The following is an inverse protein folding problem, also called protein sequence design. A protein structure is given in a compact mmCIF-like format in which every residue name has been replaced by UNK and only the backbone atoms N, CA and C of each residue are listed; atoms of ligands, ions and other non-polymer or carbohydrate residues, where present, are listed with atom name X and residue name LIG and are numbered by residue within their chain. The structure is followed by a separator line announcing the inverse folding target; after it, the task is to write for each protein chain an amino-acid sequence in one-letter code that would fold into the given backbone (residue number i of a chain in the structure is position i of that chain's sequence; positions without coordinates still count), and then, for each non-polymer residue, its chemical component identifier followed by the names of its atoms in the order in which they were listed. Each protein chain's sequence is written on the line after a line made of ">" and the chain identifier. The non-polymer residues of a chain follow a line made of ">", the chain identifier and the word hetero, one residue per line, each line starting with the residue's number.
data_IF_535665403139
#
_entry.id   IF_535665403139
#
_cell.length_a   1.000
_cell.length_b   1.000
_cell.length_c   1.000
_cell.angle_alpha   90.00
_cell.angle_beta   90.00
_cell.angle_gamma   90.00
#
_symmetry.space_group_name_H-M   'P 1'
#
loop_
_entity.id
_entity.type
_entity.pdbx_description
1 polymer ?
#
# COMPACT_ATOMS: atom_id res chain seq x y z
N UNK A 1 25.41 -23.19 -45.69
CA UNK A 1 24.65 -22.07 -45.95
C UNK A 1 24.20 -21.98 -44.58
N UNK A 2 24.62 -21.69 -43.74
CA UNK A 2 23.66 -21.08 -42.30
C UNK A 2 22.47 -20.58 -42.54
N UNK A 3 21.34 -21.37 -41.91
CA UNK A 3 20.28 -19.80 -41.59
C UNK A 3 19.91 -19.55 -40.17
N UNK A 4 20.70 -18.31 -39.79
CA UNK A 4 21.06 -17.76 -38.83
C UNK A 4 19.81 -17.42 -38.75
N UNK A 5 18.62 -18.18 -37.97
CA UNK A 5 16.99 -17.75 -37.36
C UNK A 5 17.31 -16.67 -36.64
N UNK A 6 16.63 -15.26 -37.06
CA UNK A 6 16.68 -14.60 -36.49
C UNK A 6 15.78 -14.30 -35.23
N UNK A 7 16.91 -14.13 -34.39
CA UNK A 7 16.19 -13.76 -33.11
C UNK A 7 16.23 -12.44 -32.24
N UNK A 8 14.81 -12.55 -31.74
CA UNK A 8 13.90 -11.26 -31.38
C UNK A 8 14.85 -10.55 -30.21
N UNK A 9 15.70 -9.76 -30.25
CA UNK A 9 16.49 -9.04 -29.30
C UNK A 9 15.66 -8.43 -28.15
N UNK A 10 15.87 -8.19 -26.92
CA UNK A 10 15.45 -8.16 -25.89
C UNK A 10 14.44 -6.71 -26.31
N UNK A 11 15.11 -5.42 -26.88
CA UNK A 11 14.83 -4.08 -27.52
C UNK A 11 13.58 -4.19 -28.07
N UNK A 12 13.74 -4.91 -28.87
CA UNK A 12 12.88 -5.55 -30.29
C UNK A 12 11.56 -6.07 -29.41
N UNK A 13 11.68 -6.74 -28.49
CA UNK A 13 10.97 -7.60 -27.77
C UNK A 13 9.85 -6.58 -26.95
N UNK A 14 10.37 -5.69 -26.09
CA UNK A 14 10.40 -4.74 -25.39
C UNK A 14 9.02 -3.72 -26.48
N UNK A 15 9.59 -2.89 -27.38
CA UNK A 15 8.72 -1.91 -28.02
C UNK A 15 7.61 -3.09 -28.53
N UNK A 16 7.60 -4.33 -28.85
CA UNK A 16 6.63 -5.17 -29.58
C UNK A 16 5.25 -5.56 -28.38
N UNK A 17 5.71 -5.83 -27.02
CA UNK A 17 5.10 -6.13 -26.15
C UNK A 17 4.33 -4.61 -25.81
N UNK A 18 4.84 -3.34 -25.76
CA UNK A 18 4.50 -1.86 -25.31
C UNK A 18 2.83 -1.64 -26.18
N UNK A 19 3.00 -2.50 -27.37
CA UNK A 19 2.12 -2.40 -28.47
C UNK A 19 1.19 -3.36 -28.61
N UNK A 20 1.29 -4.23 -27.32
CA UNK A 20 -0.17 -5.31 -27.27
C UNK A 20 -0.95 -5.02 -26.68
N UNK A 21 -2.49 -5.23 -26.65
CA UNK A 21 -2.92 -5.34 -25.02
C UNK A 21 -2.73 -6.14 -24.29
N UNK A 22 -3.52 -5.55 -22.98
CA UNK A 22 -3.19 -6.41 -21.82
C UNK A 22 -3.66 -8.38 -22.28
N UNK A 23 -4.61 -8.15 -23.16
CA UNK A 23 -5.32 -9.82 -23.29
C UNK A 23 -4.39 -10.76 -24.62
N UNK A 24 -3.61 -9.41 -25.18
CA UNK A 24 -2.80 -10.44 -26.16
C UNK A 24 -1.50 -10.94 -25.03
N UNK A 25 -1.00 -9.88 -24.32
CA UNK A 25 -0.24 -10.60 -23.31
C UNK A 25 -0.20 -11.58 -22.93
N UNK A 26 -1.40 -11.37 -22.48
CA UNK A 26 -1.66 -12.78 -21.24
C UNK A 26 -1.77 -14.08 -22.00
N UNK A 27 -2.77 -14.03 -23.24
CA UNK A 27 -2.47 -15.19 -23.88
C UNK A 27 -1.11 -15.58 -24.42
N UNK A 28 -0.08 -14.84 -24.83
CA UNK A 28 0.76 -15.01 -24.86
C UNK A 28 1.71 -15.53 -23.95
N UNK A 29 1.59 -14.93 -22.79
CA UNK A 29 2.09 -15.66 -21.62
C UNK A 29 1.68 -16.90 -21.49
N UNK A 30 0.36 -17.45 -21.39
CA UNK A 30 0.09 -18.66 -21.35
C UNK A 30 0.68 -19.58 -22.37
N UNK A 31 0.51 -19.35 -23.22
CA UNK A 31 1.22 -20.10 -24.64
C UNK A 31 2.86 -19.95 -24.02
N UNK A 32 3.55 -19.68 -24.05
CA UNK A 32 4.86 -20.03 -23.18
C UNK A 32 5.01 -20.13 -22.03
N UNK A 33 4.04 -20.48 -20.95
CA UNK A 33 3.63 -21.30 -19.92
C UNK A 33 3.98 -22.58 -20.21
N UNK A 34 3.00 -22.71 -21.73
CA UNK A 34 2.46 -24.33 -22.14
C UNK A 34 3.46 -24.92 -22.93
N UNK A 35 4.37 -24.13 -23.81
CA UNK A 35 5.14 -24.75 -24.66
C UNK A 35 6.73 -25.24 -23.59
N UNK A 36 6.90 -24.33 -22.56
CA UNK A 36 8.43 -24.78 -21.82
C UNK A 36 8.15 -25.50 -20.24
N UNK A 37 9.23 -26.34 -20.17
CA UNK A 37 9.11 -26.73 -18.83
C UNK A 37 9.95 -25.62 -17.75
N UNK A 38 10.78 -24.75 -18.38
CA UNK A 38 11.95 -23.99 -18.24
C UNK A 38 10.86 -22.58 -17.76
N UNK A 39 10.14 -22.55 -18.64
CA UNK A 39 9.21 -21.24 -18.58
C UNK A 39 8.38 -21.62 -17.46
N UNK A 40 7.54 -22.69 -16.99
CA UNK A 40 6.66 -23.07 -16.35
C UNK A 40 7.16 -23.18 -15.20
N UNK A 41 8.41 -23.68 -14.79
CA UNK A 41 9.18 -23.32 -13.45
C UNK A 41 9.12 -22.40 -13.26
N UNK A 42 9.73 -21.29 -13.97
CA UNK A 42 10.92 -19.65 -13.74
C UNK A 42 9.03 -18.76 -13.75
N UNK A 43 8.12 -18.95 -14.10
CA UNK A 43 6.64 -18.39 -14.32
C UNK A 43 5.86 -19.09 -12.70
N UNK A 44 6.45 -20.32 -12.68
CA UNK A 44 5.30 -21.05 -11.17
C UNK A 44 6.39 -19.98 -9.83
N UNK A 45 7.48 -20.43 -10.39
CA UNK A 45 8.35 -19.46 -8.81
C UNK A 45 7.65 -18.22 -8.55
N UNK A 46 8.04 -17.75 -9.74
CA UNK A 46 7.75 -16.01 -9.84
C UNK A 46 6.14 -15.94 -9.54
N UNK A 47 4.80 -16.71 -9.35
CA UNK A 47 3.74 -16.11 -9.24
C UNK A 47 3.36 -17.02 -8.17
N UNK A 48 3.63 -18.39 -7.87
CA UNK A 48 3.46 -19.17 -6.90
C UNK A 48 4.38 -18.58 -5.65
N UNK A 49 5.27 -18.23 -5.90
CA UNK A 49 6.25 -17.44 -4.58
C UNK A 49 5.92 -16.35 -4.58
N UNK A 50 4.89 -15.45 -5.36
CA UNK A 50 4.23 -14.23 -5.19
C UNK A 50 2.83 -14.06 -4.60
N UNK A 51 2.33 -15.36 -4.73
CA UNK A 51 0.61 -15.71 -4.58
C UNK A 51 1.13 -16.37 -2.35
N UNK A 52 1.63 -17.21 -2.81
CA UNK A 52 2.20 -17.35 -1.77
C UNK A 52 2.91 -16.45 -0.53
N UNK A 53 3.48 -15.32 -1.01
CA UNK A 53 4.21 -14.28 -0.26
C UNK A 53 3.11 -13.17 0.10
N UNK A 54 2.14 -13.02 -0.85
CA UNK A 54 0.82 -12.21 -0.94
C UNK A 54 -0.11 -12.85 0.28
N UNK A 55 -0.67 -14.31 -0.07
CA UNK A 55 -1.58 -15.23 1.30
C UNK A 55 -0.58 -15.09 2.76
N UNK A 56 0.17 -15.07 2.70
CA UNK A 56 1.23 -15.23 3.93
C UNK A 56 1.19 -13.44 4.50
N UNK A 57 1.38 -12.38 3.64
CA UNK A 57 1.12 -10.86 4.37
C UNK A 57 -0.05 -11.19 4.16
N UNK A 58 -1.30 -11.20 4.24
CA UNK A 58 -2.65 -11.32 4.23
C UNK A 58 -3.21 -11.77 5.26
N UNK A 59 -2.42 -12.92 5.95
CA UNK A 59 -2.81 -13.81 7.05
C UNK A 59 -2.14 -12.84 7.96
N UNK A 60 -0.67 -12.32 8.18
CA UNK A 60 -0.03 -11.78 8.94
C UNK A 60 -0.65 -10.46 9.33
N UNK A 61 -1.19 -9.99 8.29
CA UNK A 61 -2.25 -8.78 8.54
C UNK A 61 -3.38 -9.14 9.55
N UNK A 62 -4.28 -9.94 9.21
CA UNK A 62 -5.41 -10.43 9.86
C UNK A 62 -5.26 -10.50 11.78
N UNK A 63 -3.71 -11.47 11.77
CA UNK A 63 -3.22 -11.56 13.11
C UNK A 63 -3.35 -10.41 13.53
N UNK A 64 -2.29 -9.40 12.80
CA UNK A 64 -2.13 -8.20 13.54
C UNK A 64 -3.54 -7.12 13.81
N UNK A 65 -4.37 -7.24 12.91
CA UNK A 65 -5.31 -6.27 13.04
C UNK A 65 -6.64 -7.08 14.34
N UNK A 66 -6.62 -8.17 14.39
CA UNK A 66 -7.54 -9.25 15.02
C UNK A 66 -6.91 -8.69 16.84
N UNK A 67 -5.97 -8.46 17.10
CA UNK A 67 -4.97 -8.23 18.02
C UNK A 67 -5.42 -6.65 18.58
N UNK A 68 -6.37 -6.45 18.24
CA UNK A 68 -6.62 -4.65 18.09
C UNK A 68 -8.21 -4.71 17.91
N UNK A 69 -8.71 -5.45 16.70
CA UNK A 69 -10.03 -5.14 16.19
C UNK A 69 -10.68 -6.43 15.74
N UNK A 70 -10.66 -7.23 16.69
CA UNK A 70 -11.40 -8.87 16.48
C UNK A 70 -12.84 -8.63 15.85
N UNK A 71 -13.18 -9.83 15.20
CA UNK A 71 -14.76 -9.63 14.75
C UNK A 71 -15.51 -9.93 15.77
N UNK A 72 -15.22 -10.00 17.15
CA UNK A 72 -15.82 -10.54 18.30
C UNK A 72 -15.52 -9.82 19.36
N UNK A 73 -16.05 -9.06 20.08
CA UNK A 73 -15.26 -8.81 21.93
C UNK A 73 -13.92 -7.81 21.31
N UNK A 74 -13.80 -7.67 22.65
CA UNK A 74 -12.24 -6.32 22.49
C UNK A 74 -11.14 -7.23 22.47
N UNK A 75 -10.43 -6.28 21.17
CA UNK A 75 -8.76 -6.54 20.88
C UNK A 75 -7.95 -7.16 22.36
N UNK A 76 -7.33 -8.08 22.41
CA UNK A 76 -6.47 -8.74 23.68
C UNK A 76 -4.68 -7.81 23.61
N UNK A 77 -4.77 -6.77 22.98
CA UNK A 77 -3.62 -6.31 22.51
C UNK A 77 -2.33 -6.42 22.97
N UNK A 78 -2.45 -7.96 22.44
CA UNK A 78 -0.82 -8.50 22.60
C UNK A 78 0.45 -8.24 21.32
N UNK A 79 0.54 -7.38 22.30
CA UNK A 79 1.92 -6.60 21.05
C UNK A 79 2.96 -7.40 20.74
N UNK A 80 3.14 -8.38 21.50
CA UNK A 80 3.85 -9.39 21.68
C UNK A 80 3.23 -10.65 20.37
N UNK A 81 2.06 -10.80 19.84
CA UNK A 81 2.05 -11.85 19.02
C UNK A 81 1.85 -10.90 17.34
N UNK A 82 1.10 -9.60 17.47
CA UNK A 82 1.08 -8.76 16.45
C UNK A 82 2.47 -8.93 15.53
N UNK A 83 3.56 -8.24 16.58
CA UNK A 83 5.04 -7.87 16.49
C UNK A 83 5.70 -9.34 15.63
N UNK A 84 4.96 -10.71 16.80
CA UNK A 84 5.69 -12.10 15.79
C UNK A 84 5.19 -12.57 14.60
N UNK A 85 3.90 -12.05 14.40
CA UNK A 85 3.78 -11.89 12.92
C UNK A 85 3.94 -11.89 11.68
N UNK A 86 4.88 -10.03 12.27
CA UNK A 86 5.70 -9.09 11.10
C UNK A 86 7.08 -10.37 10.77
N UNK A 87 7.57 -10.56 12.36
CA UNK A 87 9.12 -11.03 12.41
C UNK A 87 8.45 -12.65 11.37
N UNK A 88 8.01 -13.36 11.91
CA UNK A 88 7.65 -14.30 10.95
C UNK A 88 7.26 -13.82 9.49
N UNK A 89 6.81 -13.40 9.19
CA UNK A 89 7.03 -12.97 7.58
C UNK A 89 7.76 -12.78 7.45
N UNK A 90 8.91 -11.63 7.67
CA UNK A 90 9.98 -10.96 7.33
C UNK A 90 10.87 -12.46 7.21
N UNK A 91 11.19 -13.38 8.38
CA UNK A 91 11.60 -14.78 8.30
C UNK A 91 12.00 -15.59 6.81
N UNK A 92 10.72 -15.72 6.69
CA UNK A 92 9.88 -16.85 5.66
C UNK A 92 9.86 -15.97 4.13
N UNK A 93 9.47 -14.74 4.58
CA UNK A 93 9.22 -14.07 3.01
C UNK A 93 10.34 -13.42 2.30
N UNK A 94 11.38 -12.78 3.29
CA UNK A 94 12.43 -12.26 2.72
C UNK A 94 12.50 -11.00 2.18
N UNK A 95 11.23 -10.55 2.58
CA UNK A 95 10.84 -9.51 1.41
C UNK A 95 10.42 -7.83 2.43
N UNK A 96 11.81 -7.29 2.28
CA UNK A 96 11.24 -6.32 3.18
C UNK A 96 10.45 -5.43 2.49
N UNK A 97 10.23 -4.92 1.25
CA UNK A 97 9.17 -3.82 1.03
C UNK A 97 7.84 -4.23 2.02
N UNK A 98 7.13 -5.57 1.48
CA UNK A 98 5.87 -5.84 2.35
C UNK A 98 5.94 -6.45 3.81
N UNK A 99 7.68 -6.29 4.38
CA UNK A 99 7.85 -6.57 5.70
C UNK A 99 7.61 -5.05 6.42
N UNK A 100 7.98 -3.67 5.73
CA UNK A 100 7.92 -2.30 6.18
C UNK A 100 6.40 -1.94 5.99
N UNK A 101 5.54 -2.26 5.08
CA UNK A 101 3.75 -2.13 5.07
C UNK A 101 3.48 -3.04 6.51
N UNK A 102 4.04 -4.19 6.55
CA UNK A 102 3.33 -4.77 7.84
C UNK A 102 3.83 -4.19 9.35
N UNK A 103 4.41 -3.19 8.94
CA UNK A 103 5.11 -2.82 10.77
C UNK A 103 4.58 -1.34 10.58
N UNK A 104 4.36 -0.51 9.25
CA UNK A 104 3.42 0.47 9.13
C UNK A 104 1.81 0.50 9.59
N UNK A 105 1.57 -1.09 9.04
CA UNK A 105 0.07 -1.45 9.38
C UNK A 105 -0.14 -1.39 10.45
N UNK A 106 0.86 -2.00 11.29
CA UNK A 106 1.12 -2.34 13.18
C UNK A 106 0.65 -0.68 13.84
N UNK A 107 1.70 0.19 13.25
CA UNK A 107 1.38 1.10 13.63
C UNK A 107 0.32 2.02 13.90
N UNK A 108 -0.41 2.54 12.25
CA UNK A 108 -1.70 2.29 11.95
C UNK A 108 -3.01 1.73 13.41
N UNK A 109 -2.62 0.46 13.13
CA UNK A 109 -3.57 -0.23 14.35
C UNK A 109 -3.12 0.52 15.71
N UNK A 110 -2.13 1.22 16.31
CA UNK A 110 -1.74 1.03 17.33
C UNK A 110 -2.39 2.32 17.51
N UNK A 111 -2.30 3.75 16.20
CA UNK A 111 -3.03 4.58 16.34
C UNK A 111 -4.58 4.81 15.85
N UNK A 112 -5.34 3.78 15.09
CA UNK A 112 -6.48 3.60 15.17
C UNK A 112 -7.06 3.43 16.27
N UNK A 113 -6.60 2.17 16.85
CA UNK A 113 -7.04 2.04 18.94
C UNK A 113 -6.55 2.93 19.57
N UNK A 114 -6.17 3.72 19.53
CA UNK A 114 -5.91 4.93 20.61
C UNK A 114 -6.81 5.65 20.09
N UNK A 115 -6.97 5.88 18.94
CA UNK A 115 -8.32 6.87 18.76
C UNK A 115 -9.57 6.76 19.13
N UNK A 116 -9.97 5.03 19.03
CA UNK A 116 -11.21 4.66 19.03
C UNK A 116 -12.03 4.17 20.49
N UNK A 117 -10.58 4.17 21.40
CA UNK A 117 -10.50 3.61 22.37
C UNK A 117 -10.07 4.75 23.88
N UNK A 118 -9.12 5.57 23.28
CA UNK A 118 -8.17 6.32 24.23
C UNK A 118 -7.16 5.00 25.32
N UNK A 119 -6.27 5.90 25.87
CA UNK A 119 -5.72 5.38 27.10
C UNK A 119 -5.08 4.24 26.52
N UNK A 120 -4.10 4.84 25.64
CA UNK A 120 -2.64 3.85 25.75
C UNK A 120 -1.44 3.71 26.53
N UNK A 121 -1.45 2.28 26.81
CA UNK A 121 -0.48 2.10 28.04
C UNK A 121 0.86 2.85 27.39
N UNK A 122 1.92 2.73 28.39
CA UNK A 122 3.22 3.48 27.72
C UNK A 122 4.10 2.22 27.20
N UNK A 123 3.52 0.82 27.14
CA UNK A 123 4.00 0.19 26.47
C UNK A 123 3.38 -0.12 25.33
N UNK A 124 2.17 0.47 25.18
CA UNK A 124 1.95 0.71 23.64
C UNK A 124 2.52 1.55 23.11
N UNK A 125 2.90 3.17 23.34
CA UNK A 125 3.49 4.15 22.83
C UNK A 125 4.88 3.90 22.81
N UNK A 126 5.41 3.29 23.72
CA UNK A 126 6.94 2.59 23.24
C UNK A 126 7.24 1.58 22.10
N UNK A 127 6.21 0.78 21.94
CA UNK A 127 6.38 0.05 21.07
C UNK A 127 5.46 0.35 19.64
N UNK A 128 5.01 1.57 19.51
CA UNK A 128 4.17 1.94 17.95
C UNK A 128 5.51 3.02 17.86
N UNK A 129 6.57 3.85 18.86
CA UNK A 129 7.31 4.52 18.69
C UNK A 129 9.06 3.99 17.60
N UNK A 130 9.18 2.72 18.85
CA UNK A 130 10.03 2.05 18.24
C UNK A 130 9.36 0.82 16.90
N UNK A 131 8.61 0.77 16.74
CA UNK A 131 8.08 0.46 15.05
C UNK A 131 8.55 1.37 14.38
N UNK A 132 8.24 2.69 14.25
CA UNK A 132 8.16 3.84 13.38
C UNK A 132 10.05 4.30 13.16
N UNK A 133 10.36 3.94 14.37
CA UNK A 133 12.20 4.11 13.98
C UNK A 133 12.65 3.11 13.20
N UNK A 134 12.15 2.12 13.53
CA UNK A 134 12.38 0.18 13.13
C UNK A 134 11.95 0.71 11.15
N UNK A 135 10.76 1.02 10.99
CA UNK A 135 10.59 1.67 9.63
C UNK A 135 11.64 2.78 8.77
N UNK A 136 11.85 3.83 9.64
CA UNK A 136 12.44 4.66 9.13
C UNK A 136 14.27 3.53 8.46
N UNK A 137 14.88 3.44 9.55
CA UNK A 137 16.09 2.70 9.71
C UNK A 137 16.29 1.33 8.47
N UNK A 138 14.84 0.75 8.33
CA UNK A 138 14.76 -0.24 7.31
C UNK A 138 14.63 0.99 5.90
N UNK A 139 14.03 1.59 5.85
CA UNK A 139 13.86 2.83 4.09
C UNK A 139 15.31 2.88 3.71
N UNK A 140 16.41 3.53 5.12
CA UNK A 140 17.32 4.33 4.93
C UNK A 140 18.62 2.94 4.14
N UNK A 141 18.02 1.61 4.76
CA UNK A 141 19.01 1.04 4.58
C UNK A 141 18.60 0.11 2.96
N UNK A 142 17.51 0.41 3.03
CA UNK A 142 17.08 0.29 0.94
C UNK A 142 17.83 1.35 0.30
N UNK A 143 18.66 0.81 -0.72
CA UNK A 143 19.16 1.58 -1.98
C UNK A 143 18.25 2.15 -2.98
N UNK A 144 17.12 2.77 -2.34
CA UNK A 144 16.01 3.09 -3.60
C UNK A 144 15.11 4.41 -2.59
N UNK A 145 14.82 5.61 -3.48
CA UNK A 145 14.37 6.58 -3.30
C UNK A 145 12.90 6.25 -3.22
N UNK A 146 12.35 5.47 -4.53
CA UNK A 146 11.29 5.26 -4.91
C UNK A 146 10.40 4.68 -3.34
N UNK A 147 11.07 3.80 -2.31
CA UNK A 147 10.16 2.71 -1.67
C UNK A 147 10.10 3.93 -0.17
N UNK A 148 10.80 5.19 -0.27
CA UNK A 148 10.02 5.79 0.63
C UNK A 148 8.95 6.39 0.03
N UNK A 149 8.89 7.14 -1.29
CA UNK A 149 7.67 7.67 -1.51
C UNK A 149 6.68 6.83 -1.94
N UNK A 150 6.58 5.26 -1.55
CA UNK A 150 6.10 4.65 -1.66
C UNK A 150 5.22 4.73 -0.27
N UNK A 151 5.48 4.93 0.85
CA UNK A 151 5.12 5.11 2.03
C UNK A 151 4.94 6.71 2.59
N UNK A 152 5.63 7.46 1.88
CA UNK A 152 5.46 9.08 2.37
C UNK A 152 4.20 9.38 3.23
N UNK A 153 3.14 8.98 2.18
CA UNK A 153 1.83 9.78 2.41
C UNK A 153 1.47 9.05 4.18
N UNK A 154 1.53 7.56 4.06
CA UNK A 154 1.17 6.78 5.22
C UNK A 154 2.10 7.42 6.59
N UNK A 155 3.37 7.68 6.55
CA UNK A 155 4.62 7.79 7.44
C UNK A 155 3.61 9.66 7.76
N UNK A 156 3.51 10.19 6.75
CA UNK A 156 3.17 11.75 6.92
C UNK A 156 1.80 12.13 8.02
N UNK A 157 1.23 10.65 7.22
CA UNK A 157 -0.18 10.51 7.60
C UNK A 157 -0.39 10.25 9.44
N UNK A 158 0.84 9.00 10.14
CA UNK A 158 0.67 9.12 11.37
C UNK A 158 1.60 9.80 12.13
N UNK A 159 2.43 10.82 11.19
CA UNK A 159 2.89 11.47 11.99
C UNK A 159 1.55 13.08 12.74
N UNK A 160 0.89 13.08 11.42
CA UNK A 160 -0.26 14.44 11.72
C UNK A 160 -1.01 14.17 12.79
N UNK A 161 -1.44 12.20 12.87
CA UNK A 161 -2.12 11.68 13.14
C UNK A 161 -1.76 11.71 15.67
N UNK A 162 -0.45 11.42 15.09
CA UNK A 162 0.05 11.74 16.58
C UNK A 162 -0.04 12.55 17.16
N UNK A 163 0.02 14.28 16.07
CA UNK A 163 -0.40 15.64 17.28
C UNK A 163 -1.64 15.12 18.01
N UNK A 164 -2.67 14.86 17.35
CA UNK A 164 -3.86 15.06 18.44
C UNK A 164 -3.73 14.44 19.41
N UNK A 165 -2.68 13.49 19.51
CA UNK A 165 -2.72 12.57 21.16
C UNK A 165 -2.09 12.87 22.55
N UNK A 166 -1.14 13.85 22.18
CA UNK A 166 -0.23 14.28 23.55
C UNK A 166 1.01 13.22 23.26
N UNK A 167 1.42 12.72 24.78
CA UNK A 167 2.51 12.34 25.35
C UNK A 167 3.83 12.24 24.29
N UNK A 168 4.18 13.08 23.59
CA UNK A 168 5.33 13.20 23.06
C UNK A 168 5.34 11.89 22.05
N UNK A 169 4.43 11.87 21.52
CA UNK A 169 4.14 10.62 20.10
C UNK A 169 4.69 11.20 18.96
N UNK A 170 4.28 12.29 18.67
CA UNK A 170 4.85 12.93 17.15
C UNK A 170 5.86 13.81 16.80
N UNK A 171 6.36 14.18 18.12
CA UNK A 171 8.08 14.03 18.55
C UNK A 171 9.27 13.07 18.28
N UNK A 172 8.78 11.87 18.79
CA UNK A 172 9.43 11.09 18.34
C UNK A 172 9.23 10.65 16.94
N UNK A 173 7.97 10.81 16.71
CA UNK A 173 7.87 10.24 15.20
C UNK A 173 8.60 11.26 13.88
N UNK A 174 8.37 12.15 14.24
CA UNK A 174 8.92 13.83 13.75
C UNK A 174 10.54 13.46 13.58
N UNK A 175 11.14 13.12 15.22
CA UNK A 175 13.08 12.72 14.95
C UNK A 175 12.96 11.79 14.12
N UNK A 176 12.38 10.51 14.53
CA UNK A 176 12.37 9.53 13.38
C UNK A 176 12.32 10.02 11.95
N UNK A 177 11.71 10.62 11.47
CA UNK A 177 11.01 10.89 10.23
C UNK A 177 12.54 11.59 9.32
N UNK A 178 12.49 12.61 10.75
CA UNK A 178 13.80 13.69 9.83
C UNK A 178 15.57 12.83 9.41
N UNK A 179 15.08 11.35 10.00
CA UNK A 179 16.83 10.91 9.83
C UNK A 179 16.31 10.32 8.83
N UNK A 180 15.42 9.82 7.39
CA UNK A 180 15.50 9.77 6.15
C UNK A 180 16.23 10.61 5.38
N UNK A 181 17.34 9.37 4.96
CA UNK A 181 18.16 10.18 3.92
C UNK A 181 18.21 10.90 2.71
N UNK A 182 16.84 10.30 2.43
CA UNK A 182 16.22 10.98 1.17
C UNK A 182 14.95 12.29 1.46
N UNK A 183 14.93 12.84 2.41
CA UNK A 183 14.35 13.52 3.01
C UNK A 183 14.66 14.98 2.49
N UNK A 184 16.01 15.25 2.40
CA UNK A 184 16.46 16.84 1.88
C UNK A 184 16.42 16.51 0.12
N UNK A 185 16.83 16.24 -0.27
CA UNK A 185 16.58 15.69 -1.87
C UNK A 185 15.27 15.71 -2.28
N UNK A 186 14.29 15.13 -1.63
CA UNK A 186 12.80 15.06 -1.87
C UNK A 186 12.53 16.69 -1.34
N UNK A 187 12.20 17.40 -0.51
CA UNK A 187 12.63 18.53 -0.34
C UNK A 187 12.95 19.66 -1.01
N UNK A 188 14.00 19.28 -1.41
CA UNK A 188 14.42 20.40 -2.77
C UNK A 188 13.98 19.76 -3.92
N UNK A 189 13.17 18.96 -4.37
CA UNK A 189 13.13 18.44 -5.45
C UNK A 189 11.32 18.89 -6.06
N UNK A 190 10.79 18.96 -4.85
CA UNK A 190 9.23 19.26 -4.74
C UNK A 190 9.21 20.69 -4.31
N UNK A 191 8.17 21.09 -4.51
CA UNK A 191 7.75 22.94 -4.50
C UNK A 191 7.73 23.02 -2.96
N UNK A 192 8.79 22.67 -1.97
CA UNK A 192 8.92 22.60 -0.19
C UNK A 192 8.55 23.91 0.56
N UNK A 193 7.95 24.53 -0.50
CA UNK A 193 7.20 25.87 0.58
C UNK A 193 5.67 25.61 0.91
N UNK A 194 5.03 24.78 -0.36
CA UNK A 194 3.52 24.87 0.10
C UNK A 194 3.15 23.85 0.61
N UNK A 195 3.83 22.63 1.20
CA UNK A 195 3.73 21.20 2.03
C UNK A 195 2.96 21.02 3.09
N UNK A 196 2.65 22.31 4.10
CA UNK A 196 2.19 22.24 5.04
C UNK A 196 0.45 22.77 4.91
N UNK A 197 0.22 22.81 3.35
CA UNK A 197 -1.23 23.60 3.47
C UNK A 197 -1.88 22.96 2.35
N UNK A 198 -1.36 22.26 1.39
CA UNK A 198 -2.05 21.89 0.14
C UNK A 198 -1.66 20.05 0.33
N UNK A 199 -2.51 19.52 1.34
CA UNK A 199 -3.13 18.29 1.29
C UNK A 199 -3.69 17.71 -0.47
N UNK A 200 -3.19 16.91 -1.25
CA UNK A 200 -3.58 16.69 -2.77
C UNK A 200 -4.98 16.00 -2.77
N UNK A 201 -5.53 15.51 -3.57
CA UNK A 201 -6.94 14.56 -3.40
C UNK A 201 -6.35 13.23 -3.25
N UNK A 202 -5.42 12.70 -3.75
CA UNK A 202 -4.76 11.61 -3.69
C UNK A 202 -4.30 10.87 -2.54
N UNK A 203 -4.10 12.30 -1.42
CA UNK A 203 -3.31 12.25 -0.23
C UNK A 203 -4.48 12.00 0.74
N UNK A 204 -5.53 12.75 -0.06
CA UNK A 204 -6.62 12.64 0.82
C UNK A 204 -7.92 11.40 1.20
N UNK A 205 -7.58 10.72 -0.34
CA UNK A 205 -7.73 9.20 -0.60
C UNK A 205 -7.07 8.28 0.11
N UNK A 206 -5.90 8.44 0.07
CA UNK A 206 -4.78 7.69 1.26
C UNK A 206 -4.84 7.44 2.69
N UNK A 207 -5.32 8.62 3.00
CA UNK A 207 -6.11 9.12 4.72
C UNK A 207 -6.87 8.01 5.05
N UNK A 208 -8.01 7.76 4.31
CA UNK A 208 -8.63 6.89 4.38
C UNK A 208 -8.80 5.40 4.32
N UNK A 209 -8.81 4.54 5.85
CA UNK A 209 -8.28 3.11 6.04
C UNK A 209 -8.90 2.56 4.57
N UNK A 210 -7.66 1.49 4.39
CA UNK A 210 -8.31 0.38 3.53
C UNK A 210 -9.20 -0.28 3.41
N UNK A 211 -9.93 -0.40 4.18
CA UNK A 211 -11.13 -1.07 3.87
C UNK A 211 -12.30 -0.79 3.80
N UNK A 212 -12.25 0.93 4.26
CA UNK A 212 -13.39 2.09 3.86
C UNK A 212 -13.09 2.33 1.96
N UNK A 213 -11.94 2.32 2.20
CA UNK A 213 -11.79 2.76 0.40
C UNK A 213 -12.21 1.69 -0.38
N UNK A 214 -11.83 0.15 0.23
CA UNK A 214 -12.06 -0.70 -0.40
C UNK A 214 -14.13 -0.93 -0.51
N UNK A 215 -14.42 -0.49 0.45
CA UNK A 215 -16.21 -0.51 0.47
C UNK A 215 -16.69 0.64 -0.35
N UNK A 216 -15.76 1.15 -0.63
CA UNK A 216 -15.97 2.79 -1.38
C UNK A 216 -15.99 2.31 -2.38
N UNK A 217 -14.77 1.61 -3.16
CA UNK A 217 -14.75 1.29 -4.77
C UNK A 217 -15.48 0.22 -4.91
N UNK A 218 -16.43 -0.36 -4.10
CA UNK A 218 -17.34 -1.26 -4.44
C UNK A 218 -18.56 -1.21 -4.42
N UNK A 219 -18.97 0.56 -4.28
CA UNK A 219 -20.50 0.94 -4.05
C UNK A 219 -20.66 2.18 -4.77
N UNK A 220 -20.52 2.21 -5.94
CA UNK A 220 -20.65 3.37 -7.26
C UNK A 220 -21.87 3.12 -7.87
N UNK A 221 -22.57 4.14 -7.83
CA UNK A 221 -23.84 4.36 -8.83
C UNK A 221 -23.71 4.29 -10.30
N UNK A 222 -23.82 3.21 -11.28
CA UNK A 222 -23.59 3.60 -12.33
C UNK A 222 -25.20 3.64 -13.14
N UNK A 223 -25.61 4.11 -13.92
CA UNK A 223 -26.86 4.66 -14.66
C UNK A 223 -26.94 3.53 -15.67
N UNK A 224 -26.15 3.15 -16.09
CA UNK A 224 -26.04 1.95 -17.10
C UNK A 224 -26.42 0.82 -16.40
N UNK A 225 -25.83 0.67 -15.45
CA UNK A 225 -26.19 -0.65 -14.75
C UNK A 225 -27.88 -0.86 -14.03
N UNK A 226 -27.89 0.31 -13.38
CA UNK A 226 -29.17 0.95 -12.54
C UNK A 226 -29.16 0.45 -11.44
N UNK A 227 -27.37 0.38 -11.14
CA UNK A 227 -27.30 0.24 -9.79
C UNK A 227 -25.59 0.06 -9.34
N UNK A 228 -25.68 -0.24 -7.73
CA UNK A 228 -24.34 -0.17 -6.79
C UNK A 228 -23.37 -1.35 -8.00
N UNK A 229 -21.97 -0.58 -8.16
CA UNK A 229 -21.07 -1.23 -9.11
C UNK A 229 -19.74 -1.32 -8.11
N UNK A 230 -18.59 -1.51 -9.11
CA UNK A 230 -17.19 -1.70 -8.74
C UNK A 230 -16.76 -0.45 -9.84
N UNK A 231 -15.92 0.46 -9.04
CA UNK A 231 -15.32 1.18 -10.24
C UNK A 231 -14.03 0.82 -10.41
N UNK A 232 -13.13 0.76 -11.54
CA UNK A 232 -12.01 0.68 -12.09
C UNK A 232 -11.60 2.12 -13.11
N UNK A 233 -10.39 1.98 -13.03
CA UNK A 233 -9.46 2.80 -13.90
C UNK A 233 -9.80 4.24 -13.58
N UNK A 234 -9.99 4.83 -11.86
CA UNK A 234 -10.52 6.07 -11.71
C UNK A 234 -8.89 6.87 -11.09
N UNK A 235 -9.54 8.04 -11.30
CA UNK A 235 -8.67 9.15 -10.55
C UNK A 235 -9.48 9.69 -9.48
N UNK A 236 -8.41 10.28 -8.75
CA UNK A 236 -9.08 11.07 -7.43
C UNK A 236 -9.01 12.61 -7.62
N UNK A 237 -9.71 13.38 -7.39
CA UNK A 237 -10.03 14.84 -7.94
C UNK A 237 -10.65 15.77 -6.68
N UNK A 238 -9.68 16.98 -6.35
CA UNK A 238 -10.45 17.43 -5.75
C UNK A 238 -11.69 18.26 -5.04
N UNK A 239 -13.08 18.10 -4.54
CA UNK A 239 -14.12 18.73 -4.64
C UNK A 239 -14.43 19.86 -3.48
N UNK A 240 -15.01 20.98 -3.22
CA UNK A 240 -15.78 21.52 -2.01
C UNK A 240 -16.14 20.52 -1.02
N UNK A 241 -16.45 19.52 -0.84
CA UNK A 241 -16.90 18.74 -0.14
C UNK A 241 -15.91 17.51 0.53
N UNK A 242 -14.89 16.99 0.03
CA UNK A 242 -14.15 16.44 0.18
C UNK A 242 -13.33 15.60 -1.22
N UNK A 243 -13.50 14.88 -1.77
CA UNK A 243 -12.81 14.25 -2.93
C UNK A 243 -13.97 13.52 -4.28
N UNK A 244 -13.86 13.66 -5.63
CA UNK A 244 -14.17 12.73 -6.33
C UNK A 244 -13.38 11.76 -6.86
N UNK A 245 -14.09 10.40 -6.98
CA UNK A 245 -13.01 9.27 -7.40
C UNK A 245 -14.00 9.32 -9.11
N UNK A 246 -12.86 9.53 -9.73
CA UNK A 246 -14.10 9.59 -11.58
C UNK A 246 -13.14 8.26 -12.40
N UNK A 247 -14.03 7.50 -13.05
CA UNK A 247 -13.58 6.62 -13.36
C UNK A 247 -14.39 5.64 -14.11
N UNK A 248 -14.36 4.37 -14.26
CA UNK A 248 -15.30 3.24 -14.97
C UNK A 248 -15.69 2.51 -14.37
N UNK A 249 -16.94 2.17 -14.93
CA UNK A 249 -17.98 1.04 -14.09
C UNK A 249 -17.21 -0.71 -14.23
N UNK A 250 -16.51 -1.20 -13.45
CA UNK A 250 -16.28 -2.46 -13.72
C UNK A 250 -17.19 -3.50 -14.79
N UNK A 251 -18.27 -3.82 -14.81
CA UNK A 251 -19.93 -4.22 -15.54
C UNK A 251 -19.93 -3.63 -16.80
N UNK A 252 -19.70 -2.41 -17.07
CA UNK A 252 -20.00 -2.46 -18.47
C UNK A 252 -19.15 -0.80 -19.31
N UNK A 253 -18.55 -0.75 -18.31
CA UNK A 253 -17.15 0.14 -19.00
C UNK A 253 -17.74 1.80 -19.01
N UNK A 254 -19.01 2.21 -18.12
CA UNK A 254 -19.24 3.43 -18.73
C UNK A 254 -19.10 4.39 -17.19
N UNK A 255 -18.93 5.57 -17.54
CA UNK A 255 -18.48 6.60 -17.13
C UNK A 255 -19.08 6.64 -15.78
N UNK A 256 -18.22 6.42 -14.88
CA UNK A 256 -18.78 6.62 -13.20
C UNK A 256 -17.99 7.40 -12.22
N UNK A 257 -18.86 8.05 -11.42
CA UNK A 257 -18.07 9.01 -10.19
C UNK A 257 -18.73 9.06 -8.82
N UNK A 258 -17.66 8.96 -7.69
CA UNK A 258 -18.08 9.05 -6.23
C UNK A 258 -17.81 10.19 -5.44
N UNK A 259 -18.73 11.01 -5.15
CA UNK A 259 -18.30 11.88 -4.04
C UNK A 259 -17.67 11.17 -2.65
N UNK A 260 -16.77 11.42 -1.71
CA UNK A 260 -16.04 10.96 -0.21
C UNK A 260 -15.99 12.48 -0.10
N UNK A 261 -17.21 12.74 1.00
CA UNK A 261 -17.16 13.62 1.78
C UNK A 261 -16.07 13.24 2.87
N UNK A 262 -15.54 14.88 3.04
CA UNK A 262 -14.86 14.67 3.84
C UNK A 262 -14.79 15.45 5.25
N UNK A 263 -15.40 15.18 6.34
CA UNK A 263 -15.44 16.14 7.81
C UNK A 263 -14.21 16.78 8.74
#
# INVERSE_FOLDING_TARGET
>A
MGNKKSELTVTELKQRLSKMSVDEVYKLLIECFKSSKEAKNFISVKLIGKKAIKNLWETSKEKIENEFFPEHGFGKLQLSVAKKAISDFKKVSKNNRLTIDLMIFYIEMCVDFFDTYGGASDSLINSMCSMFDSVIKMLNKEDKPDLFLEYRVRLENLISRADDFGWGIQDAFDESYQNLKWLEEYEESVDGKNAKENVTAEEKWLRIPQDSREKILKNVWCVACKGAVNIVNYHVNEDKFGIVLEGKCKNCGHDVARLVEMD
#
